data_IF_997885899814
#
_entry.id   IF_997885899814
#
_cell.length_a   1.000
_cell.length_b   1.000
_cell.length_c   1.000
_cell.angle_alpha   90.00
_cell.angle_beta   90.00
_cell.angle_gamma   90.00
#
_symmetry.space_group_name_H-M   'P 1'
#
loop_
_entity.id
_entity.type
_entity.pdbx_description
1 polymer ?
#
# COMPACT_ATOMS: atom_id res chain seq x y z
N UNK A 1 2.43 19.85 -7.06
CA UNK A 1 1.20 19.39 -7.79
C UNK A 1 -0.03 19.57 -7.16
N UNK A 2 -1.11 20.79 -7.53
CA UNK A 2 -1.66 19.97 -6.50
C UNK A 2 -3.11 19.35 -6.98
N UNK A 3 -3.34 18.65 -5.70
CA UNK A 3 -4.00 17.19 -6.05
C UNK A 3 -5.57 18.10 -7.16
N UNK A 4 -6.03 17.98 -7.92
CA UNK A 4 -7.12 18.20 -8.55
C UNK A 4 -8.11 18.04 -8.45
N UNK A 5 -8.30 16.64 -7.90
CA UNK A 5 -9.48 15.94 -7.78
C UNK A 5 -9.93 15.62 -6.30
N UNK A 6 -10.85 15.38 -6.37
CA UNK A 6 -11.94 15.38 -5.28
C UNK A 6 -11.77 13.65 -5.17
N UNK A 7 -11.49 13.17 -4.33
CA UNK A 7 -11.13 11.65 -3.60
C UNK A 7 -12.81 11.37 -3.38
N UNK A 8 -13.06 10.44 -4.39
CA UNK A 8 -14.52 9.48 -4.39
C UNK A 8 -14.42 8.27 -3.33
N UNK A 9 -15.22 8.42 -1.94
CA UNK A 9 -15.07 7.66 -1.03
C UNK A 9 -15.81 6.63 -1.50
N UNK A 10 -17.08 6.09 -2.33
CA UNK A 10 -17.62 5.01 -2.82
C UNK A 10 -16.68 4.22 -4.38
N UNK A 11 -15.73 4.99 -4.65
CA UNK A 11 -14.95 4.67 -5.60
C UNK A 11 -13.93 3.64 -5.02
N UNK A 12 -13.42 4.25 -3.93
CA UNK A 12 -12.15 4.09 -2.93
C UNK A 12 -12.78 2.73 -1.98
N UNK A 13 -13.92 2.36 -1.82
CA UNK A 13 -14.46 1.23 -0.86
C UNK A 13 -14.81 0.03 -2.43
N UNK A 14 -14.83 0.24 -3.50
CA UNK A 14 -15.75 -0.44 -4.30
C UNK A 14 -14.64 -0.58 -5.71
N UNK A 15 -13.18 -0.53 -5.02
CA UNK A 15 -12.33 -0.13 -6.11
C UNK A 15 -11.37 -1.85 -5.93
N UNK A 16 -11.42 -2.22 -7.69
CA UNK A 16 -11.00 -3.65 -7.69
C UNK A 16 -9.83 -4.13 -6.78
N UNK A 17 -9.85 -5.00 -6.51
CA UNK A 17 -8.24 -5.50 -5.30
C UNK A 17 -7.46 -5.65 -6.36
N UNK A 18 -7.24 -6.18 -7.64
CA UNK A 18 -6.25 -6.30 -8.82
C UNK A 18 -5.66 -4.69 -8.71
N UNK A 19 -6.43 -4.25 -9.06
CA UNK A 19 -5.97 -2.37 -8.84
C UNK A 19 -5.47 -1.96 -7.92
N UNK A 20 -5.83 -2.39 -6.64
CA UNK A 20 -5.17 -1.74 -5.23
C UNK A 20 -4.11 -2.63 -5.05
N UNK A 21 -4.35 -3.73 -5.74
CA UNK A 21 -2.44 -4.69 -5.08
C UNK A 21 -1.67 -4.01 -6.17
N UNK A 22 -2.06 -4.31 -7.60
CA UNK A 22 -0.93 -3.60 -8.76
C UNK A 22 -0.54 -1.98 -7.95
N UNK A 23 -1.23 -0.43 -7.46
CA UNK A 23 -0.79 0.29 -6.99
C UNK A 23 0.18 0.25 -5.63
N UNK A 24 -0.16 -1.27 -4.75
CA UNK A 24 1.04 -1.43 -3.67
C UNK A 24 1.73 -1.87 -4.50
N UNK A 25 2.32 -2.82 -5.41
CA UNK A 25 3.24 -3.17 -5.90
C UNK A 25 4.27 -2.08 -6.09
N UNK A 26 3.52 -1.36 -7.11
CA UNK A 26 4.42 0.15 -7.55
C UNK A 26 5.22 0.69 -6.77
N UNK A 27 4.28 0.75 -5.19
CA UNK A 27 4.73 1.51 -4.16
C UNK A 27 6.04 0.61 -3.54
N UNK A 28 5.55 -0.64 -3.63
CA UNK A 28 7.10 -0.99 -2.64
C UNK A 28 7.93 -1.36 -3.84
N UNK A 29 7.66 -1.48 -5.10
CA UNK A 29 9.00 -1.58 -5.82
C UNK A 29 9.85 0.01 -6.44
N UNK A 30 8.94 1.28 -5.84
CA UNK A 30 9.85 2.15 -5.66
C UNK A 30 10.57 2.23 -4.39
N UNK A 31 10.58 1.82 -3.45
CA UNK A 31 10.80 1.95 -1.83
C UNK A 31 11.96 0.57 -1.83
N UNK A 32 11.90 -0.36 -2.25
CA UNK A 32 12.62 -1.57 -2.24
C UNK A 32 14.29 -1.54 -2.18
N UNK A 33 14.71 -0.45 -2.80
CA UNK A 33 16.04 -0.21 -2.49
C UNK A 33 16.66 0.37 -1.12
N UNK A 34 15.70 1.21 -0.50
CA UNK A 34 16.12 2.14 0.45
C UNK A 34 16.02 1.43 1.69
N UNK A 35 16.98 2.38 2.53
CA UNK A 35 16.71 1.60 4.05
C UNK A 35 15.89 0.94 4.70
N UNK A 36 15.99 0.47 5.41
CA UNK A 36 14.64 -0.31 6.39
C UNK A 36 13.86 0.80 6.95
N UNK A 37 14.70 1.89 7.34
CA UNK A 37 13.92 3.00 7.93
C UNK A 37 13.87 3.87 7.36
N UNK A 38 14.18 4.05 5.87
CA UNK A 38 13.61 5.26 4.96
C UNK A 38 12.44 4.53 4.12
N UNK A 39 12.19 3.20 4.13
CA UNK A 39 10.72 2.25 3.83
C UNK A 39 9.54 2.59 4.73
N UNK A 40 10.13 2.52 5.68
CA UNK A 40 9.23 2.94 6.98
C UNK A 40 8.86 4.07 6.81
N UNK A 41 9.73 5.13 7.18
CA UNK A 41 9.04 6.83 7.16
C UNK A 41 8.57 7.39 5.96
N UNK A 42 9.30 7.04 4.70
CA UNK A 42 8.69 7.00 3.68
C UNK A 42 7.45 6.81 3.27
N UNK A 43 7.16 5.51 3.62
CA UNK A 43 5.59 5.24 3.26
C UNK A 43 4.70 5.84 4.14
N UNK A 44 4.90 5.91 5.17
CA UNK A 44 4.52 6.70 6.18
C UNK A 44 4.04 8.12 6.17
N UNK A 45 5.02 8.81 5.49
CA UNK A 45 4.90 9.98 5.36
C UNK A 45 4.31 10.25 4.26
N UNK A 46 4.40 9.61 3.43
CA UNK A 46 3.66 9.65 1.98
C UNK A 46 1.99 9.45 1.78
N UNK A 47 1.69 8.57 3.10
CA UNK A 47 0.06 8.13 3.27
C UNK A 47 -0.47 9.24 3.89
N UNK A 48 0.59 10.01 4.66
CA UNK A 48 -0.10 10.94 5.59
C UNK A 48 -0.41 12.30 4.96
N UNK A 49 0.78 12.70 4.00
CA UNK A 49 0.28 13.57 3.14
C UNK A 49 -0.86 13.87 2.55
N UNK A 50 -0.87 12.60 1.11
CA UNK A 50 -1.69 12.11 0.65
C UNK A 50 -3.16 12.35 1.54
N UNK A 51 -3.27 11.48 2.35
CA UNK A 51 -4.28 12.10 3.68
C UNK A 51 -4.77 13.21 3.42
N UNK A 52 -3.86 14.01 3.73
CA UNK A 52 -4.33 15.68 4.34
C UNK A 52 -4.42 16.37 3.22
N UNK A 53 -3.60 15.59 1.92
CA UNK A 53 -3.97 16.55 0.96
C UNK A 53 -5.20 16.23 0.02
N UNK A 54 -6.05 14.94 0.35
CA UNK A 54 -7.56 14.76 0.30
C UNK A 54 -8.13 15.07 1.26
N UNK A 55 -7.98 15.62 2.43
CA UNK A 55 -8.64 15.65 3.64
C UNK A 55 -9.62 14.64 3.97
N UNK A 56 -9.07 13.73 3.80
CA UNK A 56 -9.53 12.03 4.21
C UNK A 56 -8.55 11.69 5.47
N UNK A 57 -9.56 11.33 6.60
CA UNK A 57 -9.20 10.87 7.62
C UNK A 57 -8.49 9.11 7.39
N UNK A 58 -7.34 9.54 7.85
CA UNK A 58 -6.70 8.04 7.73
C UNK A 58 -6.90 6.90 8.31
N UNK A 59 -7.82 6.96 9.32
CA UNK A 59 -8.57 5.80 10.18
C UNK A 59 -9.23 5.36 9.10
N UNK A 60 -10.06 6.17 8.24
CA UNK A 60 -10.94 5.16 7.50
C UNK A 60 -10.15 4.47 6.35
N UNK A 61 -9.14 5.80 5.61
CA UNK A 61 -8.25 4.68 4.46
C UNK A 61 -7.59 3.59 5.55
N UNK A 62 -7.14 3.40 6.38
CA UNK A 62 -6.88 1.84 6.40
C UNK A 62 -7.68 0.79 6.84
N UNK A 63 -9.31 1.67 7.19
CA UNK A 63 -10.33 0.82 7.65
C UNK A 63 -10.66 0.34 5.94
N UNK A 64 -10.54 0.86 5.29
CA UNK A 64 -11.24 0.57 3.86
C UNK A 64 -9.92 -0.53 3.25
N UNK A 65 -8.93 0.34 2.96
CA UNK A 65 -7.42 -0.61 2.81
C UNK A 65 -7.47 -2.25 3.31
N UNK A 66 -7.92 -2.13 5.05
CA UNK A 66 -7.64 -3.30 5.26
C UNK A 66 -8.66 -4.11 4.97
N UNK A 67 -10.17 -4.06 4.82
CA UNK A 67 -11.16 -4.74 4.40
C UNK A 67 -11.07 -5.33 2.84
N UNK A 68 -10.53 -4.09 1.87
CA UNK A 68 -9.88 -4.87 1.10
C UNK A 68 -8.63 -5.94 0.79
N UNK A 69 -7.69 -5.72 1.84
CA UNK A 69 -6.75 -6.68 1.73
C UNK A 69 -7.39 -7.93 2.68
N UNK A 70 -8.18 -8.14 3.31
CA UNK A 70 -9.31 -9.02 4.04
C UNK A 70 -9.57 -10.13 2.90
N UNK A 71 -9.16 -11.65 3.74
CA UNK A 71 -9.77 -12.42 3.11
C UNK A 71 -11.16 -12.80 3.63
N UNK A 72 -12.03 -13.13 2.59
CA UNK A 72 -13.49 -12.97 3.26
C UNK A 72 -13.49 -14.82 2.83
N UNK A 73 -12.95 -15.81 2.25
CA UNK A 73 -12.88 -17.32 1.61
C UNK A 73 -11.51 -17.90 1.86
N UNK A 74 -11.69 -19.00 2.59
CA UNK A 74 -10.43 -19.96 2.48
C UNK A 74 -9.94 -20.23 1.11
N UNK A 75 -10.05 -19.76 0.42
CA UNK A 75 -9.63 -19.72 -1.00
C UNK A 75 -9.28 -18.31 -1.58
N UNK A 76 -8.24 -17.36 -1.16
CA UNK A 76 -7.30 -16.69 -0.71
C UNK A 76 -7.42 -15.42 -2.09
N UNK A 77 -7.77 -14.74 -1.67
CA UNK A 77 -7.72 -13.16 -3.00
C UNK A 77 -6.61 -13.06 -2.87
N UNK A 78 -5.67 -14.10 -4.30
CA UNK A 78 -4.39 -13.92 -4.74
C UNK A 78 -4.06 -12.76 -4.93
N UNK A 79 -4.65 -11.52 -4.93
CA UNK A 79 -3.68 -10.29 -6.00
C UNK A 79 -2.74 -9.72 -4.94
N UNK A 80 -3.01 -9.93 -3.36
CA UNK A 80 -2.03 -9.09 -2.91
C UNK A 80 -1.57 -10.24 -2.37
N UNK A 81 -0.93 -11.79 -2.23
CA UNK A 81 -0.23 -12.73 -2.52
C UNK A 81 1.10 -12.47 -3.34
N UNK A 82 1.34 -11.96 -4.23
CA UNK A 82 2.41 -11.53 -5.31
C UNK A 82 3.07 -10.28 -4.37
N UNK A 83 2.55 -9.45 -3.47
CA UNK A 83 3.04 -8.33 -2.88
C UNK A 83 3.99 -9.43 -1.18
N UNK A 84 2.53 -10.13 -0.83
CA UNK A 84 3.24 -10.86 0.17
C UNK A 84 4.17 -11.59 0.04
N UNK A 85 4.66 -12.48 -0.98
CA UNK A 85 5.63 -13.01 -1.42
C UNK A 85 6.75 -12.62 -2.03
N UNK A 86 6.95 -11.29 -2.46
CA UNK A 86 7.72 -10.21 -2.59
C UNK A 86 8.73 -9.94 -1.28
N UNK A 87 7.84 -9.54 -0.34
CA UNK A 87 8.36 -9.34 1.42
C UNK A 87 8.61 -10.32 1.66
N UNK A 88 8.24 -11.64 1.28
CA UNK A 88 8.69 -13.25 2.10
C UNK A 88 9.84 -13.51 1.71
N UNK A 89 10.00 -13.12 -0.02
CA UNK A 89 11.04 -13.77 -1.07
C UNK A 89 12.35 -12.87 -0.39
N UNK A 90 13.11 -12.98 0.61
CA UNK A 90 14.19 -12.45 1.00
C UNK A 90 14.92 -11.14 0.44
N UNK A 91 14.24 -10.49 -0.50
CA UNK A 91 14.54 -9.19 -0.89
C UNK A 91 14.92 -7.88 0.18
N UNK A 92 14.08 -8.15 1.39
CA UNK A 92 14.33 -7.54 2.57
C UNK A 92 15.27 -8.24 3.67
N UNK A 93 15.94 -9.60 3.63
CA UNK A 93 17.33 -9.96 4.04
C UNK A 93 18.29 -9.01 3.76
N UNK A 94 18.54 -8.05 5.07
CA UNK A 94 19.59 -7.44 4.60
C UNK A 94 20.91 -7.62 3.73
N UNK A 95 21.28 -6.52 3.47
CA UNK A 95 23.05 -6.17 2.60
C UNK A 95 23.84 -7.10 3.69
N UNK A 96 24.50 -7.72 3.22
CA UNK A 96 25.29 -8.60 4.03
C UNK A 96 26.47 -7.45 4.32
N UNK A 97 26.71 -7.29 5.49
CA UNK A 97 27.73 -6.53 5.80
C UNK A 97 28.84 -6.49 5.26
N UNK A 98 29.62 -5.50 4.82
CA UNK A 98 30.62 -5.22 3.67
C UNK A 98 31.44 -3.89 4.37
#
# INVERSE_FOLDING_TARGET
MPITSRLDRDLLHSLPTIKAARATINILDRIQFLSPEEQIAGACAAFMLICEGYKFPAQDAFAATKNMMAHHDDRGRSEFDAARSYLDADVFRTKPNT
#
